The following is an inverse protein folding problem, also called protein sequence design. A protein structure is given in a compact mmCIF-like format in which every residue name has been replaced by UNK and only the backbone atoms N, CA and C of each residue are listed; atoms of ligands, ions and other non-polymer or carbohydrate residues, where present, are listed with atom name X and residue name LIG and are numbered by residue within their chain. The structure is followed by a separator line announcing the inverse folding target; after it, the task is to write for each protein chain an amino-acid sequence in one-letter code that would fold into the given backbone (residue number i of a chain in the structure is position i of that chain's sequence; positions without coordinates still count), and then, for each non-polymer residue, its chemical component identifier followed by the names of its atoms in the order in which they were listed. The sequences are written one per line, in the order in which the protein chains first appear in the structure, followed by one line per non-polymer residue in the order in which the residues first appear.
data_IF_705330952971
#
_entry.id   IF_705330952971
#
_cell.length_a   1.000
_cell.length_b   1.000
_cell.length_c   1.000
_cell.angle_alpha   90.00
_cell.angle_beta   90.00
_cell.angle_gamma   90.00
#
_symmetry.space_group_name_H-M   'P 1'
#
loop_
_entity.id
_entity.type
_entity.pdbx_description
1 polymer ?
#
# COMPACT_ATOMS: atom_id res chain seq x y z
N UNK A 1 15.60 -3.99 -5.37
CA UNK A 1 16.22 -2.76 -4.38
C UNK A 1 15.35 -3.62 -2.87
N UNK A 2 14.33 -4.23 -2.99
CA UNK A 2 13.56 -5.19 -1.79
C UNK A 2 14.96 -6.21 -1.26
N UNK A 3 15.62 -6.83 -2.18
CA UNK A 3 16.42 -8.09 -1.12
C UNK A 3 17.95 -7.05 -0.59
N UNK A 4 18.31 -6.03 -1.41
CA UNK A 4 19.34 -5.47 -0.91
C UNK A 4 18.70 -4.88 0.09
N UNK A 5 18.02 -4.59 0.53
CA UNK A 5 16.95 -3.96 2.04
C UNK A 5 17.18 -4.42 3.19
N UNK A 6 16.64 -5.64 3.12
CA UNK A 6 16.54 -7.05 3.97
C UNK A 6 17.76 -7.40 4.35
N UNK A 7 18.67 -7.51 3.90
CA UNK A 7 20.30 -8.13 3.87
C UNK A 7 20.90 -6.88 4.28
N UNK A 8 21.12 -5.87 3.27
CA UNK A 8 22.25 -5.12 3.70
C UNK A 8 21.39 -3.76 4.80
N UNK A 9 20.54 -3.68 4.69
CA UNK A 9 19.90 -3.12 5.96
C UNK A 9 20.03 -3.02 7.69
N UNK A 10 19.46 -4.34 7.90
CA UNK A 10 20.18 -5.35 9.06
C UNK A 10 21.26 -5.14 9.30
N UNK A 11 22.47 -5.94 8.23
CA UNK A 11 23.64 -6.08 8.38
C UNK A 11 24.58 -4.26 8.66
N UNK A 12 23.97 -3.16 8.11
CA UNK A 12 24.63 -1.85 8.23
C UNK A 12 24.23 -1.00 9.85
N UNK A 13 23.08 -1.87 9.97
CA UNK A 13 22.69 -0.85 11.29
C UNK A 13 23.18 -1.88 12.68
N UNK A 14 23.41 -3.54 12.43
CA UNK A 14 23.96 -4.05 13.39
C UNK A 14 25.43 -3.98 13.12
N UNK A 15 26.73 -3.30 12.43
CA UNK A 15 27.51 -2.73 12.26
C UNK A 15 27.78 -1.37 12.77
N UNK A 16 26.87 -0.07 12.54
CA UNK A 16 26.84 0.60 13.73
C UNK A 16 26.34 0.24 14.82
N UNK A 17 25.63 -0.59 15.60
CA UNK A 17 25.87 -1.08 16.99
C UNK A 17 26.75 -1.73 17.73
N UNK A 18 27.66 -2.41 16.85
CA UNK A 18 28.94 -3.04 17.47
C UNK A 18 30.17 -1.63 16.88
N UNK A 19 29.88 -0.87 16.61
CA UNK A 19 31.20 0.75 16.11
C UNK A 19 31.95 -0.20 14.81
N UNK A 20 31.72 -0.73 14.21
CA UNK A 20 32.46 -0.65 12.82
C UNK A 20 32.12 0.20 11.70
N UNK A 21 31.27 0.73 12.18
CA UNK A 21 31.05 2.37 11.05
C UNK A 21 30.34 3.11 11.79
N UNK A 22 31.06 4.61 11.33
CA UNK A 22 30.26 5.87 12.04
C UNK A 22 29.01 5.93 11.55
N UNK A 23 27.64 6.12 12.38
CA UNK A 23 26.73 6.55 12.11
C UNK A 23 26.70 7.96 11.55
N UNK A 24 26.26 7.98 10.70
CA UNK A 24 25.33 9.21 9.51
C UNK A 24 24.61 10.17 10.51
N UNK A 25 24.48 11.43 10.19
CA UNK A 25 23.65 12.27 10.94
C UNK A 25 22.31 11.71 10.11
N UNK A 26 22.33 12.34 8.48
CA UNK A 26 21.46 11.75 8.11
C UNK A 26 21.50 10.62 7.03
N UNK A 27 20.91 9.48 7.13
CA UNK A 27 21.35 8.33 5.98
C UNK A 27 20.66 8.48 4.66
N UNK A 28 19.94 9.44 4.58
CA UNK A 28 19.45 10.00 3.32
C UNK A 28 20.21 10.39 2.00
N UNK A 29 20.95 10.98 2.50
CA UNK A 29 22.43 11.45 1.83
C UNK A 29 23.51 10.96 1.85
N UNK A 30 23.37 9.56 2.41
CA UNK A 30 24.81 8.93 2.00
C UNK A 30 25.29 8.82 0.47
N UNK A 31 23.86 8.24 -0.05
CA UNK A 31 23.97 7.73 -2.08
C UNK A 31 24.28 9.20 -2.61
N UNK A 32 23.91 10.34 -2.02
CA UNK A 32 23.91 11.55 -3.44
C UNK A 32 25.39 11.66 -2.81
N UNK A 33 25.95 11.96 -1.73
CA UNK A 33 27.30 12.45 -1.06
C UNK A 33 28.56 11.44 -1.70
N UNK A 34 28.08 10.03 -1.42
CA UNK A 34 29.20 9.34 -1.88
C UNK A 34 29.09 9.42 -3.54
N UNK A 35 28.34 9.10 -3.90
CA UNK A 35 28.06 9.60 -6.10
C UNK A 35 29.02 10.84 -5.78
N UNK A 36 28.75 12.16 -5.26
CA UNK A 36 29.46 13.52 -5.33
C UNK A 36 31.07 13.53 -5.06
N UNK A 37 31.20 12.44 -3.93
CA UNK A 37 33.02 12.70 -3.67
C UNK A 37 33.47 11.68 -4.26
N UNK A 38 32.87 10.66 -4.96
CA UNK A 38 33.83 9.12 -5.16
C UNK A 38 33.93 9.35 -6.76
N UNK A 39 32.85 9.12 -7.32
CA UNK A 39 32.29 8.61 -8.85
C UNK A 39 32.38 10.09 -10.09
N UNK A 40 33.19 10.05 -11.34
CA UNK A 40 33.23 10.88 -11.79
C UNK A 40 32.02 11.54 -12.28
N UNK A 41 32.05 13.04 -12.76
CA UNK A 41 31.41 14.27 -12.91
C UNK A 41 30.50 13.14 -13.87
N UNK A 42 30.61 12.74 -15.02
CA UNK A 42 29.38 11.92 -15.66
C UNK A 42 28.65 10.83 -15.34
N UNK A 43 29.26 10.29 -14.41
CA UNK A 43 28.58 9.10 -13.95
C UNK A 43 27.65 9.51 -12.84
N UNK A 44 28.00 10.43 -12.05
CA UNK A 44 27.09 11.41 -10.78
C UNK A 44 25.93 11.79 -11.89
N UNK A 45 26.26 13.19 -12.84
CA UNK A 45 25.55 13.78 -13.61
C UNK A 45 23.72 12.58 -13.91
N UNK A 46 24.47 11.64 -14.52
CA UNK A 46 23.57 10.05 -15.22
C UNK A 46 22.95 9.70 -14.24
N UNK A 47 23.45 8.94 -12.75
CA UNK A 47 22.83 8.55 -11.81
C UNK A 47 22.08 9.23 -11.30
N UNK A 48 22.28 10.75 -10.87
CA UNK A 48 21.38 11.46 -10.06
C UNK A 48 20.27 11.74 -11.20
N UNK A 49 20.39 12.27 -12.69
CA UNK A 49 19.42 12.27 -13.08
C UNK A 49 18.19 10.88 -13.51
N UNK A 50 18.63 9.76 -13.11
CA UNK A 50 18.06 8.67 -13.55
C UNK A 50 17.12 8.45 -11.92
N UNK A 51 17.80 8.69 -10.97
CA UNK A 51 17.42 8.90 -9.48
C UNK A 51 15.59 9.50 -9.81
N UNK A 52 16.24 10.82 -10.46
CA UNK A 52 14.98 11.76 -10.17
C UNK A 52 13.93 11.29 -11.03
N UNK A 53 14.28 11.10 -12.15
CA UNK A 53 13.16 10.24 -13.27
C UNK A 53 12.61 8.53 -12.71
N UNK A 54 12.85 7.96 -12.08
CA UNK A 54 12.59 7.15 -11.29
C UNK A 54 11.67 7.59 -10.31
N UNK A 55 12.19 9.01 -9.31
CA UNK A 55 11.31 9.40 -8.02
C UNK A 55 10.17 9.79 -8.99
N UNK A 56 10.25 10.50 -9.77
CA UNK A 56 8.83 11.14 -10.82
C UNK A 56 7.91 10.35 -11.36
N UNK A 57 8.49 9.21 -12.13
CA UNK A 57 7.58 8.09 -12.46
C UNK A 57 6.79 7.75 -11.38
N UNK A 58 7.14 6.89 -10.12
CA UNK A 58 6.87 6.92 -8.99
C UNK A 58 5.52 7.65 -8.24
N UNK A 59 5.50 8.97 -8.51
CA UNK A 59 5.44 9.92 -7.79
C UNK A 59 3.61 10.27 -8.82
N UNK A 60 3.75 10.12 -10.35
CA UNK A 60 3.00 10.67 -10.98
C UNK A 60 2.17 9.33 -10.84
N UNK A 61 2.86 8.28 -10.83
CA UNK A 61 1.70 6.71 -10.98
C UNK A 61 0.72 6.73 -9.47
N UNK A 62 1.23 7.37 -8.29
CA UNK A 62 0.60 7.84 -6.99
C UNK A 62 -0.29 8.65 -6.83
N UNK A 63 0.01 9.75 -7.74
CA UNK A 63 -0.64 10.75 -7.49
C UNK A 63 -2.08 10.57 -8.39
N UNK A 64 -2.10 9.76 -9.99
CA UNK A 64 -2.57 9.36 -10.62
C UNK A 64 -3.66 8.43 -9.82
N UNK A 65 -3.06 7.28 -9.07
CA UNK A 65 -3.61 6.33 -8.43
C UNK A 65 -5.11 7.14 -7.41
N UNK A 66 -4.12 8.21 -6.27
CA UNK A 66 -4.88 8.98 -5.54
C UNK A 66 -6.29 9.82 -6.11
N UNK A 67 -5.74 10.40 -7.34
CA UNK A 67 -6.95 11.06 -7.66
C UNK A 67 -8.22 10.45 -8.34
N UNK A 68 -7.65 9.27 -9.19
CA UNK A 68 -9.02 8.10 -9.49
C UNK A 68 -9.65 7.70 -8.08
N UNK A 69 -9.01 7.60 -7.23
CA UNK A 69 -9.39 6.90 -5.74
C UNK A 69 -11.17 7.99 -5.66
N UNK A 70 -10.33 9.11 -5.49
CA UNK A 70 -11.00 10.62 -4.97
C UNK A 70 -12.37 10.59 -5.61
N UNK A 71 -11.80 10.48 -7.18
CA UNK A 71 -13.04 11.16 -8.44
C UNK A 71 -13.55 9.78 -9.11
N UNK A 72 -13.16 8.59 -9.55
CA UNK A 72 -13.41 7.80 -10.10
C UNK A 72 -14.26 6.68 -8.81
N UNK A 73 -13.65 6.53 -7.55
CA UNK A 73 -14.00 5.32 -7.01
C UNK A 73 -15.23 6.23 -5.89
N UNK A 74 -14.74 7.15 -5.25
CA UNK A 74 -15.57 7.90 -4.42
C UNK A 74 -16.82 8.89 -4.92
N UNK A 75 -16.54 9.87 -6.00
CA UNK A 75 -16.91 10.21 -6.29
C UNK A 75 -18.41 10.06 -7.58
N UNK A 76 -17.79 9.64 -8.35
CA UNK A 76 -18.59 8.60 -9.79
C UNK A 76 -19.12 7.25 -8.68
N UNK A 77 -18.67 6.61 -8.71
CA UNK A 77 -19.00 5.10 -8.38
C UNK A 77 -19.67 5.26 -6.86
N UNK A 78 -19.34 6.14 -5.74
CA UNK A 78 -19.54 5.83 -4.01
C UNK A 78 -21.02 6.67 -3.84
N UNK A 79 -20.86 7.77 -4.79
CA UNK A 79 -21.46 9.22 -4.59
C UNK A 79 -22.75 9.37 -5.36
N UNK A 80 -22.41 8.34 -6.62
CA UNK A 80 -23.04 8.29 -8.14
C UNK A 80 -23.62 9.64 -8.57
N UNK A 81 -22.58 10.70 -8.86
CA UNK A 81 -22.78 12.20 -9.06
C UNK A 81 -23.34 12.10 -10.34
N UNK A 82 -23.31 11.17 -11.15
CA UNK A 82 -23.45 11.45 -12.55
C UNK A 82 -22.93 11.91 -13.43
N UNK A 83 -21.23 11.99 -12.97
CA UNK A 83 -20.44 13.04 -13.63
C UNK A 83 -20.16 12.52 -15.09
N UNK A 84 -20.10 13.29 -16.07
CA UNK A 84 -19.50 13.08 -17.40
C UNK A 84 -18.16 12.71 -17.45
N UNK A 85 -17.84 12.01 -18.18
CA UNK A 85 -16.02 11.79 -18.48
C UNK A 85 -15.15 12.77 -18.37
N UNK A 86 -15.87 14.03 -18.67
CA UNK A 86 -15.11 15.57 -19.67
C UNK A 86 -14.60 15.87 -17.76
N UNK A 87 -15.85 15.79 -17.20
CA UNK A 87 -16.00 16.22 -15.69
C UNK A 87 -14.97 15.24 -14.80
N UNK A 88 -15.16 14.38 -15.23
CA UNK A 88 -14.42 13.42 -14.10
C UNK A 88 -12.68 13.91 -14.62
N UNK A 89 -12.43 14.20 -15.30
CA UNK A 89 -11.14 14.66 -15.76
C UNK A 89 -10.42 15.74 -15.47
N UNK A 90 -11.71 16.87 -15.38
CA UNK A 90 -11.42 18.13 -14.60
C UNK A 90 -11.34 17.48 -13.21
N UNK A 91 -12.27 17.05 -12.55
CA UNK A 91 -12.04 16.73 -10.61
C UNK A 91 -10.86 15.94 -10.66
N UNK A 92 -10.38 14.97 -11.66
CA UNK A 92 -9.18 14.68 -11.59
C UNK A 92 -7.65 14.86 -11.42
N UNK A 93 -8.04 16.52 -11.95
CA UNK A 93 -6.63 17.16 -12.12
C UNK A 93 -7.11 18.21 -11.11
N UNK A 94 -7.84 18.21 -10.96
CA UNK A 94 -8.54 19.04 -9.26
C UNK A 94 -7.73 18.43 -7.85
N UNK A 95 -7.92 17.40 -8.12
CA UNK A 95 -7.72 16.20 -6.84
C UNK A 95 -5.98 16.12 -6.84
N UNK A 96 -5.71 15.41 -7.70
CA UNK A 96 -4.32 15.92 -8.28
C UNK A 96 -3.55 16.58 -7.70
N UNK A 97 -3.70 17.98 -8.21
CA UNK A 97 -3.40 19.46 -7.30
C UNK A 97 -3.29 19.06 -6.40
N UNK A 98 -4.37 19.21 -5.81
CA UNK A 98 -4.88 19.55 -4.22
C UNK A 98 -3.62 18.18 -3.29
N UNK A 99 -3.50 17.22 -3.90
CA UNK A 99 -3.01 16.10 -3.23
C UNK A 99 -1.24 16.18 -3.41
N UNK A 100 -0.83 16.83 -4.59
CA UNK A 100 0.06 17.55 -4.78
C UNK A 100 1.06 18.28 -3.47
N UNK A 101 -0.09 19.38 -3.48
CA UNK A 101 -0.05 20.64 -2.73
C UNK A 101 0.37 20.04 -0.91
N UNK A 102 -0.88 19.07 -0.64
CA UNK A 102 -0.57 18.33 0.76
C UNK A 102 0.76 17.88 0.81
N UNK A 103 1.32 16.79 0.01
CA UNK A 103 2.11 15.95 0.06
C UNK A 103 3.56 17.10 -0.02
N UNK A 104 3.92 18.02 -1.18
CA UNK A 104 4.17 19.19 -0.46
C UNK A 104 4.77 19.90 0.79
N UNK A 105 3.58 20.33 1.21
CA UNK A 105 3.59 21.00 2.42
C UNK A 105 4.10 19.90 4.01
N UNK A 106 3.71 18.64 3.54
CA UNK A 106 4.12 17.78 5.22
C UNK A 106 5.58 17.44 4.47
N UNK A 107 6.17 17.26 3.16
CA UNK A 107 7.54 17.22 2.93
C UNK A 107 8.11 18.43 3.67
N UNK A 108 7.98 19.14 2.99
CA UNK A 108 8.87 20.53 3.63
C UNK A 108 9.05 20.18 5.21
N UNK A 109 7.57 19.96 5.88
CA UNK A 109 7.43 20.30 7.67
C UNK A 109 8.13 19.25 8.25
N UNK A 110 8.62 18.22 7.92
CA UNK A 110 9.25 17.17 8.32
C UNK A 110 10.49 16.02 7.85
N UNK A 111 11.05 16.98 7.83
CA UNK A 111 12.63 16.79 7.73
C UNK A 111 13.23 14.86 8.36
N UNK A 112 13.46 14.18 7.11
CA UNK A 112 13.84 12.66 8.09
C UNK A 112 13.11 11.79 8.12
N UNK A 113 11.49 12.38 7.85
CA UNK A 113 10.26 10.92 7.83
C UNK A 113 10.37 10.40 6.08
N UNK A 114 11.49 10.56 5.00
CA UNK A 114 11.73 9.44 4.33
C UNK A 114 11.26 8.01 4.42
N UNK A 115 12.46 7.35 5.32
CA UNK A 115 12.41 6.08 6.13
C UNK A 115 10.87 5.78 6.65
N UNK A 116 10.50 6.58 7.88
CA UNK A 116 9.56 6.30 8.26
C UNK A 116 8.49 6.26 7.43
N UNK A 117 8.00 6.80 6.51
CA UNK A 117 6.64 6.96 5.93
C UNK A 117 7.07 5.95 4.82
N UNK A 118 8.28 5.55 4.19
CA UNK A 118 8.35 4.52 3.34
C UNK A 118 7.70 3.12 3.57
N UNK A 119 8.51 3.14 5.19
CA UNK A 119 7.92 2.12 5.92
C UNK A 119 6.91 1.81 6.50
N UNK A 120 5.70 2.97 6.80
CA UNK A 120 4.43 2.63 6.88
C UNK A 120 4.11 2.68 6.14
N UNK A 121 4.55 2.89 4.56
CA UNK A 121 3.22 2.55 3.42
C UNK A 121 3.43 1.38 3.18
N UNK A 122 4.30 0.65 3.39
CA UNK A 122 4.72 -0.90 2.77
C UNK A 122 3.43 -1.30 3.74
N UNK A 123 4.03 -1.10 5.65
CA UNK A 123 3.13 -1.61 6.23
C UNK A 123 1.43 -1.30 6.66
N UNK A 124 1.19 -0.24 5.63
CA UNK A 124 -0.35 -0.16 5.20
C UNK A 124 -0.98 -1.03 3.95
N UNK A 125 -0.06 -0.70 3.44
CA UNK A 125 -0.25 -1.79 2.25
C UNK A 125 -0.04 -3.47 2.95
N UNK A 126 0.87 -3.73 3.17
CA UNK A 126 0.54 -5.27 4.16
C UNK A 126 -0.46 -5.08 4.42
N UNK A 127 -0.61 -4.29 5.64
CA UNK A 127 -2.53 -4.44 6.56
C UNK A 127 -3.26 -4.87 5.79
N UNK A 128 -3.65 -3.60 4.53
CA UNK A 128 -5.06 -3.82 3.95
C UNK A 128 -5.14 -4.51 2.72
N UNK A 129 -4.34 -5.14 1.82
CA UNK A 129 -4.20 -5.51 0.54
C UNK A 129 -4.38 -7.08 1.42
N UNK A 130 -3.10 -7.40 2.24
CA UNK A 130 -2.94 -8.82 2.30
C UNK A 130 -4.53 -9.17 2.79
N UNK A 131 -4.93 -8.61 4.00
CA UNK A 131 -6.34 -9.66 4.03
C UNK A 131 -7.62 -9.31 3.41
N UNK A 132 -7.88 -8.35 2.58
CA UNK A 132 -8.58 -8.23 1.42
C UNK A 132 -8.50 -8.65 -0.06
N UNK A 133 -7.75 -9.72 0.24
CA UNK A 133 -7.24 -9.68 -1.06
C UNK A 133 -6.57 -11.44 -0.90
N UNK A 134 -5.64 -11.16 -0.11
CA UNK A 134 -5.02 -12.60 0.08
C UNK A 134 -6.00 -14.14 0.93
N UNK A 135 -6.85 -13.33 2.27
CA UNK A 135 -7.30 -13.89 3.16
C UNK A 135 -8.91 -13.92 2.34
N UNK A 136 -9.44 -12.67 2.41
CA UNK A 136 -10.44 -12.98 1.50
C UNK A 136 -11.09 -14.32 0.31
N UNK A 137 -9.60 -14.29 -0.35
CA UNK A 137 -10.10 -15.06 -1.86
C UNK A 137 -10.02 -16.67 -1.19
N UNK A 138 -8.63 -16.89 0.12
CA UNK A 138 -8.80 -18.07 -0.02
C UNK A 138 -9.89 -18.45 1.40
N UNK A 139 -10.50 -17.82 2.10
CA UNK A 139 -11.21 -18.13 2.99
C UNK A 139 -12.97 -17.98 3.08
N UNK A 140 -13.64 -18.91 3.17
CA UNK A 140 -15.11 -18.58 2.77
C UNK A 140 -15.63 -17.74 4.29
N UNK A 141 -15.28 -17.67 4.91
CA UNK A 141 -15.89 -16.74 6.37
C UNK A 141 -15.38 -15.28 6.15
N UNK A 142 -14.17 -15.13 5.19
CA UNK A 142 -13.94 -13.28 4.81
C UNK A 142 -15.44 -12.41 5.02
N UNK A 143 -15.43 -11.78 5.79
CA UNK A 143 -16.79 -10.72 5.68
C UNK A 143 -16.24 -8.99 4.74
N UNK A 144 -16.94 -8.38 4.56
CA UNK A 144 -16.75 -6.97 4.41
C UNK A 144 -16.15 -6.08 5.11
N UNK A 145 -17.12 -6.43 6.51
CA UNK A 145 -17.39 -5.39 7.66
C UNK A 145 -15.73 -5.98 7.98
N UNK A 146 -15.35 -7.02 7.98
CA UNK A 146 -14.01 -7.87 8.55
C UNK A 146 -12.81 -7.24 8.10
N UNK A 147 -13.21 -6.74 6.49
CA UNK A 147 -12.22 -5.95 5.69
C UNK A 147 -11.62 -4.60 5.94
N UNK A 148 -13.47 -3.84 6.02
CA UNK A 148 -13.46 -2.67 6.48
C UNK A 148 -12.44 -2.17 7.75
N UNK A 149 -13.15 -3.31 8.97
CA UNK A 149 -12.83 -2.77 10.62
C UNK A 149 -11.20 -3.09 10.45
N UNK A 150 -10.60 -4.68 9.84
CA UNK A 150 -9.06 -4.93 9.75
C UNK A 150 -8.15 -3.90 9.05
N UNK A 151 -8.65 -3.35 8.06
CA UNK A 151 -7.78 -2.12 7.26
C UNK A 151 -7.60 -1.01 8.31
N UNK A 152 -9.13 -0.48 8.35
CA UNK A 152 -9.20 0.84 9.40
C UNK A 152 -8.32 1.02 10.48
N UNK A 153 -8.38 0.12 11.49
CA UNK A 153 -7.66 -0.35 13.12
C UNK A 153 -6.42 -0.17 11.98
N UNK A 154 -5.59 -1.41 11.26
CA UNK A 154 -4.44 -1.54 10.84
C UNK A 154 -3.91 0.00 10.24
N UNK A 155 -4.41 0.79 9.44
CA UNK A 155 -3.96 1.79 8.92
C UNK A 155 -3.81 2.82 9.83
N UNK A 156 -4.52 2.60 10.74
CA UNK A 156 -4.74 3.70 11.92
C UNK A 156 -3.59 3.50 12.64
N UNK A 157 -3.31 2.24 13.03
CA UNK A 157 -2.52 1.89 14.02
C UNK A 157 -1.08 2.02 13.51
N UNK A 158 -0.80 2.03 12.10
CA UNK A 158 0.55 2.15 11.09
C UNK A 158 1.03 3.57 11.67
N UNK A 159 0.14 3.82 10.97
CA UNK A 159 0.31 6.02 11.48
C UNK A 159 0.39 6.03 12.68
N UNK A 160 -0.34 5.31 13.67
CA UNK A 160 -0.14 5.98 15.08
C UNK A 160 1.52 5.76 15.42
N UNK A 161 1.68 4.64 15.36
CA UNK A 161 3.08 3.85 16.04
C UNK A 161 4.29 4.24 14.98
N UNK A 162 3.77 4.64 13.80
CA UNK A 162 5.09 5.40 12.96
C UNK A 162 5.43 6.78 13.47
N UNK A 163 4.47 7.78 13.62
CA UNK A 163 4.90 8.65 13.82
C UNK A 163 5.23 8.90 15.49
N UNK A 164 4.74 8.07 16.64
CA UNK A 164 5.01 7.56 17.94
C UNK A 164 6.59 7.58 18.24
N UNK A 165 6.72 6.23 17.24
CA UNK A 165 8.27 6.28 16.87
C UNK A 165 8.97 6.94 16.90
N UNK A 166 8.60 7.82 16.07
CA UNK A 166 9.60 9.12 15.49
C UNK A 166 9.48 10.16 16.48
N UNK A 167 8.16 10.49 16.90
CA UNK A 167 8.43 12.11 17.86
C UNK A 167 8.16 11.58 19.46
N UNK A 168 7.41 10.64 19.92
CA UNK A 168 7.91 10.29 21.56
C UNK A 168 8.89 9.60 21.72
N UNK A 169 9.43 8.57 20.54
CA UNK A 169 10.62 8.13 21.32
C UNK A 169 10.38 6.21 21.73
N UNK A 170 8.88 6.03 21.17
CA UNK A 170 8.20 4.87 21.65
C UNK A 170 9.31 3.87 21.08
N UNK A 171 9.67 2.99 21.96
CA UNK A 171 10.47 1.82 21.24
C UNK A 171 9.67 0.41 21.31
N UNK A 172 9.78 -0.15 20.96
CA UNK A 172 8.90 -1.35 20.98
C UNK A 172 9.78 -2.85 21.13
N UNK A 173 9.17 -3.51 22.10
CA UNK A 173 10.65 -4.04 22.23
C UNK A 173 10.82 -5.37 21.13
N UNK A 174 12.42 -6.01 21.08
CA UNK A 174 12.45 -6.83 20.55
C UNK A 174 12.74 -6.09 18.82
N UNK A 175 12.61 -4.36 18.69
CA UNK A 175 13.11 -3.84 17.71
C UNK A 175 12.29 -4.17 16.42
N UNK A 176 11.06 -4.58 16.30
CA UNK A 176 9.71 -4.18 15.40
C UNK A 176 9.54 -2.64 15.37
N UNK A 177 9.39 -2.93 13.67
CA UNK A 177 8.90 -1.61 13.25
C UNK A 177 7.04 -1.65 13.93
N UNK A 178 6.58 -0.24 14.47
CA UNK A 178 5.26 0.09 14.59
C UNK A 178 4.35 -0.71 13.36
N UNK A 179 4.84 -0.67 12.32
CA UNK A 179 3.79 -0.77 10.87
C UNK A 179 3.80 -2.70 10.94
N UNK A 180 4.57 -3.33 11.11
CA UNK A 180 4.83 -5.01 11.62
C UNK A 180 3.64 -5.71 12.96
N UNK A 181 3.03 -4.18 14.28
CA UNK A 181 2.87 -4.79 15.12
C UNK A 181 1.19 -4.52 14.65
N UNK A 182 0.89 -3.00 13.71
CA UNK A 182 0.05 -2.95 13.48
C UNK A 182 -0.80 -4.18 12.63
N UNK A 183 0.16 -4.44 11.79
CA UNK A 183 -0.38 -5.33 10.76
C UNK A 183 -0.94 -6.74 11.20
N UNK A 184 -0.20 -7.22 12.27
CA UNK A 184 -0.48 -8.46 13.27
C UNK A 184 -2.09 -8.37 13.86
N UNK A 185 -2.11 -7.46 14.43
CA UNK A 185 -3.59 -6.76 15.10
C UNK A 185 -4.80 -5.98 14.31
N UNK A 186 -4.09 -5.67 12.62
CA UNK A 186 -4.97 -5.44 11.61
C UNK A 186 -5.59 -6.93 11.20
N UNK A 187 -4.69 -7.77 11.05
CA UNK A 187 -5.28 -8.89 10.77
C UNK A 187 -5.94 -9.53 11.99
N UNK A 188 -5.84 -9.99 13.18
CA UNK A 188 -6.54 -10.42 14.08
C UNK A 188 -7.82 -9.37 14.33
N UNK A 189 -8.21 -8.35 14.05
CA UNK A 189 -9.50 -7.91 13.88
C UNK A 189 -9.84 -7.93 12.66
N UNK A 190 -9.44 -8.03 11.45
CA UNK A 190 -9.88 -9.00 10.54
C UNK A 190 -10.97 -10.28 11.08
N UNK A 191 -10.04 -11.03 11.55
CA UNK A 191 -10.66 -12.78 11.30
C UNK A 191 -11.67 -12.75 12.64
N UNK A 192 -11.33 -11.90 13.76
CA UNK A 192 -12.78 -11.49 15.06
C UNK A 192 -13.40 -10.98 14.05
N UNK A 193 -13.71 -9.92 13.50
CA UNK A 193 -14.78 -9.12 12.72
C UNK A 193 -15.47 -10.59 12.32
N UNK A 194 -14.51 -10.91 11.11
CA UNK A 194 -15.40 -11.71 10.30
C UNK A 194 -15.83 -12.94 10.54
N UNK A 195 -15.52 -13.45 11.63
CA UNK A 195 -15.97 -14.72 12.79
C UNK A 195 -17.36 -14.25 13.23
N UNK A 196 -17.73 -13.30 13.91
CA UNK A 196 -18.48 -12.97 14.35
C UNK A 196 -19.49 -12.00 13.60
N UNK A 197 -18.95 -11.42 12.30
CA UNK A 197 -19.86 -11.08 10.97
C UNK A 197 -20.46 -12.26 10.13
N UNK A 198 -19.55 -13.26 10.02
CA UNK A 198 -20.04 -14.04 8.93
C UNK A 198 -21.06 -15.17 9.39
N UNK A 199 -22.19 -14.18 8.97
CA UNK A 199 -23.40 -14.55 8.12
C UNK A 199 -23.95 -14.07 6.30
N UNK A 200 -23.25 -15.27 6.28
CA UNK A 200 -24.10 -15.47 4.39
C UNK A 200 -23.48 -14.35 3.58
N UNK A 201 -22.16 -13.64 3.90
CA UNK A 201 -21.80 -12.98 1.78
C UNK A 201 -21.47 -13.53 1.08
N UNK A 202 -20.70 -14.99 1.13
CA UNK A 202 -20.14 -15.65 0.11
C UNK A 202 -21.36 -16.48 -0.12
N UNK A 203 -22.79 -16.97 0.60
CA UNK A 203 -23.73 -17.51 -0.23
C UNK A 203 -24.63 -16.78 -1.13
N UNK A 204 -24.43 -15.07 -0.94
CA UNK A 204 -25.30 -14.00 -1.40
C UNK A 204 -24.55 -13.76 -2.66
N UNK A 205 -23.68 -14.41 -3.09
CA UNK A 205 -22.66 -14.10 -4.35
C UNK A 205 -23.14 -14.40 -5.57
N UNK A 206 -23.02 -14.13 -6.70
CA UNK A 206 -23.66 -14.46 -8.27
C UNK A 206 -22.99 -15.86 -8.27
N UNK A 207 -24.02 -16.75 -8.81
CA UNK A 207 -23.28 -18.24 -8.90
C UNK A 207 -22.19 -18.12 -9.94
N UNK A 208 -21.71 -17.51 -11.00
CA UNK A 208 -20.96 -17.28 -11.64
C UNK A 208 -19.14 -16.90 -11.17
N UNK A 209 -19.70 -15.97 -10.48
CA UNK A 209 -18.68 -15.73 -9.59
C UNK A 209 -18.09 -16.56 -8.23
N UNK A 210 -19.29 -17.64 -7.67
CA UNK A 210 -18.71 -18.67 -6.94
C UNK A 210 -18.40 -19.64 -7.33
N UNK A 211 -18.49 -19.92 -8.79
CA UNK A 211 -17.93 -21.14 -9.48
C UNK A 211 -16.15 -20.52 -9.64
N UNK A 212 -16.42 -19.14 -10.11
CA UNK A 212 -15.25 -19.28 -10.27
C UNK A 212 -14.00 -19.54 -8.98
N UNK A 213 -14.40 -18.63 -7.91
CA UNK A 213 -13.39 -18.28 -6.91
C UNK A 213 -13.51 -20.44 -6.34
N UNK A 214 -14.66 -21.01 -6.07
CA UNK A 214 -13.94 -22.31 -5.77
C UNK A 214 -13.38 -23.07 -7.51
N UNK A 215 -13.46 -23.12 -7.84
CA UNK A 215 -12.09 -23.37 -9.13
C UNK A 215 -10.79 -22.49 -8.62
N UNK A 216 -10.78 -21.98 -8.64
CA UNK A 216 -9.53 -21.17 -8.23
C UNK A 216 -8.77 -21.61 -6.98
N UNK A 217 -9.78 -22.28 -5.75
CA UNK A 217 -9.49 -23.13 -4.66
C UNK A 217 -9.12 -24.21 -4.91
N UNK A 218 -10.02 -24.99 -6.03
CA UNK A 218 -9.75 -26.07 -6.26
C UNK A 218 -8.13 -25.97 -7.14
N UNK A 219 -7.01 -26.91 -6.77
CA UNK A 219 -6.06 -27.11 -7.37
C UNK A 219 -6.32 -27.34 -8.61
N UNK A 220 -5.71 -26.52 -9.70
CA UNK A 220 -5.87 -26.65 -11.24
C UNK A 220 -7.53 -27.20 -11.97
N UNK A 221 -8.85 -27.32 -11.11
CA UNK A 221 -10.30 -27.40 -11.31
C UNK A 221 -10.50 -26.60 -13.15
N UNK A 222 -11.02 -27.11 -13.82
CA UNK A 222 -11.89 -26.77 -14.84
C UNK A 222 -12.74 -26.19 -14.22
N UNK A 223 -13.19 -25.03 -14.92
CA UNK A 223 -14.27 -23.89 -15.09
C UNK A 223 -16.12 -24.97 -15.19
N UNK A 224 -16.77 -24.78 -14.40
CA UNK A 224 -17.79 -26.06 -15.08
C UNK A 224 -18.45 -25.12 -16.18
N UNK A 225 -18.97 -26.18 -17.01
CA UNK A 225 -19.03 -25.72 -18.21
C UNK A 225 -20.07 -24.59 -18.19
N UNK A 226 -21.44 -24.67 -17.23
CA UNK A 226 -22.18 -23.68 -17.58
C UNK A 226 -21.81 -21.89 -17.72
N UNK A 227 -20.12 -21.71 -16.71
CA UNK A 227 -19.69 -20.31 -17.02
C UNK A 227 -18.74 -20.48 -18.17
N UNK A 228 -18.28 -21.76 -18.51
CA UNK A 228 -17.74 -21.18 -20.14
C UNK A 228 -18.53 -21.41 -21.66
N UNK A 229 -20.37 -21.57 -21.00
CA UNK A 229 -20.97 -21.51 -22.25
C UNK A 229 -21.35 -19.94 -21.99
N UNK A 230 -21.27 -19.58 -21.33
CA UNK A 230 -21.55 -17.83 -20.64
C UNK A 230 -20.73 -16.96 -21.70
N UNK A 231 -19.74 -17.36 -22.39
CA UNK A 231 -18.45 -16.59 -22.61
C UNK A 231 -18.92 -15.15 -23.15
N UNK A 232 -18.95 -14.49 -22.49
CA UNK A 232 -18.59 -13.02 -22.75
C UNK A 232 -19.74 -12.33 -23.04
N UNK A 233 -21.17 -13.01 -23.18
CA UNK A 233 -22.25 -11.86 -23.29
C UNK A 233 -22.99 -12.09 -22.33
N UNK A 234 -22.48 -11.05 -20.71
CA UNK A 234 -23.39 -10.00 -20.24
C UNK A 234 -23.48 -8.91 -21.20
N UNK A 235 -25.07 -9.25 -22.02
CA UNK A 235 -25.46 -8.02 -22.70
C UNK A 235 -25.52 -7.22 -21.64
N UNK A 236 -25.02 -5.99 -21.88
CA UNK A 236 -25.14 -4.57 -21.28
C UNK A 236 -26.90 -3.73 -21.26
N UNK A 237 -27.80 -4.82 -20.65
CA UNK A 237 -28.89 -4.21 -20.78
C UNK A 237 -29.72 -3.55 -19.73
N UNK A 238 -29.36 -2.31 -19.95
CA UNK A 238 -29.96 -0.94 -19.45
C UNK A 238 -29.46 -0.24 -18.13
#
# INVERSE_FOLDING_TARGET
MTTLFWWAGPYVRAAVARGDIQSFENPDLVLPLALINFAPDVVTAFVLTAIVAAIMSTSNAFLNVGASAVTHDFMKEYRNTGMTDRQEVLYGRIATASILVIAGVIAATFPGLIFVLGAAGWAIFATVIFPGVALAYNWKGATTEGILWGGSVGLLLTLFLAYGGQYFSWTIPMGFLGGQVAQVIGIAVFVLVSLVTSTATYDQLKPGVKAVLDTGRLKGGRLPPSVLADGGEERIDE
#
